data_IF_967048914637
#
_entry.id   IF_967048914637
#
_cell.length_a   1.000
_cell.length_b   1.000
_cell.length_c   1.000
_cell.angle_alpha   90.00
_cell.angle_beta   90.00
_cell.angle_gamma   90.00
#
_symmetry.space_group_name_H-M   'P 1'
#
loop_
_entity.id
_entity.type
_entity.pdbx_description
1 polymer ?
#
# COMPACT_ATOMS: atom_id res chain seq x y z
N UNK A 1 -1.39 -8.87 12.36
CA UNK A 1 -0.81 -9.15 10.85
C UNK A 1 0.08 -9.27 10.46
N UNK A 2 1.55 -9.88 9.94
CA UNK A 2 2.54 -9.69 10.60
C UNK A 2 3.62 -9.85 9.00
N UNK A 3 2.51 -9.04 7.99
CA UNK A 3 3.22 -8.95 6.69
C UNK A 3 1.89 -7.71 6.34
N UNK A 4 2.60 -6.78 5.53
CA UNK A 4 1.96 -5.27 4.87
C UNK A 4 0.99 -5.98 3.68
N UNK A 5 1.28 -6.78 2.78
CA UNK A 5 0.71 -7.47 2.08
C UNK A 5 0.16 -8.82 2.19
N UNK A 6 -0.93 -8.97 2.24
CA UNK A 6 -2.14 -9.96 1.80
C UNK A 6 -2.26 -10.80 0.56
N UNK A 7 -3.06 -11.68 0.63
CA UNK A 7 -3.55 -12.48 -0.78
C UNK A 7 -3.91 -11.53 -1.85
N UNK A 8 -4.57 -10.60 -1.71
CA UNK A 8 -4.90 -9.60 -2.55
C UNK A 8 -4.13 -8.11 -2.29
N UNK A 9 -3.12 -7.51 -2.41
CA UNK A 9 -2.61 -6.64 -2.26
C UNK A 9 -2.93 -6.01 -0.40
N UNK A 10 -2.40 -4.66 -0.30
CA UNK A 10 -2.56 -4.23 1.03
C UNK A 10 -4.55 -4.09 1.15
N UNK A 11 -4.75 -4.09 2.34
CA UNK A 11 -5.79 -4.10 2.42
C UNK A 11 -6.77 -4.09 3.73
N UNK A 12 -7.57 -3.00 4.28
CA UNK A 12 -8.09 -2.54 5.73
C UNK A 12 -8.92 -1.73 5.63
N UNK A 13 -9.71 -1.13 6.98
CA UNK A 13 -11.16 -0.66 7.27
C UNK A 13 -10.21 0.71 6.65
N UNK A 14 -10.75 1.14 5.81
CA UNK A 14 -10.39 2.87 5.55
C UNK A 14 -10.52 3.88 6.79
N UNK A 15 -9.15 4.62 6.38
CA UNK A 15 -9.29 6.07 8.24
C UNK A 15 -8.86 4.38 9.10
N UNK A 16 -8.94 3.54 9.28
CA UNK A 16 -8.09 2.62 10.13
C UNK A 16 -6.79 2.05 9.88
N UNK A 17 -6.90 0.79 9.42
CA UNK A 17 -5.91 0.34 9.00
C UNK A 17 -4.86 0.77 7.49
N UNK A 18 -6.17 1.01 6.60
CA UNK A 18 -5.87 1.89 5.67
C UNK A 18 -5.68 3.19 5.56
N UNK A 19 -5.38 4.41 5.75
CA UNK A 19 -4.66 5.43 6.14
C UNK A 19 -4.63 6.14 4.71
N UNK A 20 -4.66 7.34 4.34
CA UNK A 20 -4.58 8.12 3.32
C UNK A 20 -3.16 8.46 3.08
N UNK A 21 -2.28 8.43 4.12
CA UNK A 21 -0.40 8.45 4.75
C UNK A 21 -0.11 7.35 4.18
N UNK A 22 -0.72 5.85 4.48
CA UNK A 22 -0.38 4.47 3.77
C UNK A 22 -0.42 4.77 2.38
N UNK A 23 -1.41 4.96 1.78
CA UNK A 23 -1.98 5.12 0.23
C UNK A 23 -1.07 5.58 -0.25
N UNK A 24 -0.65 6.99 0.34
CA UNK A 24 0.50 7.84 -0.80
C UNK A 24 1.64 7.19 -0.41
N UNK A 25 2.04 6.60 0.54
CA UNK A 25 3.43 6.13 0.60
C UNK A 25 3.55 4.85 -0.14
N UNK A 26 2.58 3.71 -0.62
CA UNK A 26 2.42 2.78 -1.40
C UNK A 26 2.33 2.98 -3.04
N UNK A 27 1.59 4.28 -3.28
CA UNK A 27 1.42 4.67 -4.65
C UNK A 27 3.04 4.97 -5.31
N UNK A 28 3.35 6.02 -3.83
CA UNK A 28 5.20 6.41 -4.50
C UNK A 28 5.77 5.12 -4.54
N UNK A 29 5.91 4.28 -3.58
CA UNK A 29 6.89 3.15 -3.62
C UNK A 29 7.00 2.35 -5.10
N UNK A 30 5.45 2.17 -5.25
CA UNK A 30 4.88 1.72 -6.74
C UNK A 30 5.58 2.44 -7.72
N UNK A 31 5.36 3.73 -7.69
CA UNK A 31 5.64 4.18 -8.76
C UNK A 31 7.74 4.10 -9.17
N UNK A 32 8.23 4.23 -7.72
CA UNK A 32 9.35 3.52 -8.06
C UNK A 32 10.09 2.28 -8.49
N UNK A 33 8.93 1.20 -7.73
CA UNK A 33 9.39 0.19 -8.67
C UNK A 33 8.69 -0.12 -9.81
N UNK A 34 7.58 -0.05 -9.90
CA UNK A 34 7.05 -0.61 -11.04
C UNK A 34 7.05 0.74 -12.24
N UNK A 35 7.64 2.33 -12.19
CA UNK A 35 7.06 3.10 -13.37
C UNK A 35 8.59 2.63 -14.34
N UNK A 36 9.71 1.78 -14.38
CA UNK A 36 10.73 1.95 -14.80
C UNK A 36 10.73 0.62 -16.43
N UNK A 37 10.02 0.99 -17.02
CA UNK A 37 10.35 0.86 -18.31
C UNK A 37 11.40 1.11 -19.58
#
# INVERSE_FOLDING_TARGET
>A
MSRLFGTDGVRGLANGLLTAELAMQLAQAAAVVLGHE
#
